data_IF_750510626150
#
_entry.id   IF_750510626150
#
_cell.length_a   1.000
_cell.length_b   1.000
_cell.length_c   1.000
_cell.angle_alpha   90.00
_cell.angle_beta   90.00
_cell.angle_gamma   90.00
#
_symmetry.space_group_name_H-M   'P 1'
#
loop_
_entity.id
_entity.type
_entity.pdbx_description
1 polymer ?
#
# COMPACT_ATOMS: atom_id res chain seq x y z
N UNK A 1 29.15 2.26 -4.65
CA UNK A 1 28.33 1.72 -4.30
C UNK A 1 27.45 2.38 -4.91
N UNK A 2 26.54 1.39 -5.61
CA UNK A 2 25.20 2.19 -6.57
C UNK A 2 24.24 1.37 -6.97
N UNK A 3 23.19 2.34 -7.16
CA UNK A 3 22.04 2.10 -6.90
C UNK A 3 21.35 2.05 -8.60
N UNK A 4 20.70 0.46 -8.93
CA UNK A 4 19.98 1.07 -10.19
C UNK A 4 18.61 1.00 -10.04
N UNK A 5 18.58 1.89 -11.52
CA UNK A 5 17.43 3.06 -12.15
C UNK A 5 17.01 2.22 -13.35
N UNK A 6 15.50 1.88 -13.08
CA UNK A 6 14.96 1.37 -14.18
C UNK A 6 13.69 2.25 -14.25
N UNK A 7 13.49 2.83 -15.88
CA UNK A 7 12.32 3.15 -16.33
C UNK A 7 11.50 2.45 -17.89
N UNK A 8 10.57 2.66 -17.79
CA UNK A 8 10.33 1.75 -19.29
C UNK A 8 9.84 3.24 -19.94
N UNK A 9 10.47 3.20 -21.43
CA UNK A 9 10.34 3.88 -21.98
C UNK A 9 9.02 4.19 -22.90
N UNK A 10 8.85 4.76 -23.82
CA UNK A 10 7.71 5.31 -24.88
C UNK A 10 7.61 4.05 -25.67
N UNK A 11 8.63 3.42 -25.82
CA UNK A 11 8.32 2.16 -26.78
C UNK A 11 8.28 0.33 -25.87
N UNK A 12 7.53 1.17 -24.57
CA UNK A 12 7.59 -0.08 -23.50
C UNK A 12 8.73 -0.89 -23.21
N UNK A 13 10.25 -0.51 -23.66
CA UNK A 13 11.44 -0.98 -23.45
C UNK A 13 11.65 -0.38 -22.09
N UNK A 14 12.35 -1.87 -21.35
CA UNK A 14 13.00 -1.09 -19.85
C UNK A 14 14.48 -0.59 -20.21
N UNK A 15 14.76 0.71 -19.46
CA UNK A 15 16.03 1.40 -19.57
C UNK A 15 16.45 0.95 -18.33
N UNK A 16 17.86 0.81 -18.56
CA UNK A 16 18.17 0.44 -17.14
C UNK A 16 20.09 1.18 -16.72
N UNK A 17 19.90 1.78 -15.74
CA UNK A 17 20.89 2.79 -15.38
C UNK A 17 21.92 2.65 -14.15
N UNK A 18 22.33 3.29 -13.71
CA UNK A 18 23.19 3.02 -12.33
C UNK A 18 23.66 4.73 -12.41
N UNK A 19 23.91 4.43 -10.53
CA UNK A 19 23.74 6.00 -10.09
C UNK A 19 24.67 5.69 -8.83
N UNK A 20 25.63 6.50 -8.37
CA UNK A 20 26.54 6.67 -7.21
C UNK A 20 25.41 6.72 -6.27
N UNK A 21 25.26 6.50 -4.95
CA UNK A 21 24.22 6.77 -3.93
C UNK A 21 24.66 8.34 -3.58
N UNK A 22 25.72 8.78 -3.59
CA UNK A 22 25.64 10.39 -2.91
C UNK A 22 25.27 11.17 -4.42
N UNK A 23 25.24 11.23 -5.17
CA UNK A 23 24.72 11.66 -6.65
C UNK A 23 23.30 11.47 -6.84
N UNK A 24 22.90 10.49 -6.48
CA UNK A 24 21.46 9.70 -6.25
C UNK A 24 20.83 10.31 -4.90
N UNK A 25 21.25 10.62 -3.64
CA UNK A 25 21.12 11.51 -2.72
C UNK A 25 20.95 13.21 -3.02
N UNK A 26 21.84 13.57 -4.08
CA UNK A 26 22.17 14.94 -4.24
C UNK A 26 20.60 15.27 -5.12
N UNK A 27 20.81 14.09 -6.11
CA UNK A 27 19.46 14.56 -7.10
C UNK A 27 18.02 14.68 -6.37
N UNK A 28 17.57 13.58 -5.56
CA UNK A 28 16.66 13.53 -4.62
C UNK A 28 16.23 15.15 -3.91
N UNK A 29 17.24 15.71 -3.34
CA UNK A 29 17.72 16.46 -3.02
C UNK A 29 17.21 17.85 -3.60
N UNK A 30 17.70 17.71 -4.80
CA UNK A 30 17.58 19.27 -5.72
C UNK A 30 16.67 19.21 -7.02
N UNK A 31 15.99 17.90 -7.12
CA UNK A 31 14.84 17.92 -7.91
C UNK A 31 14.87 18.11 -9.41
N UNK A 32 15.61 17.41 -9.78
CA UNK A 32 15.31 16.85 -11.20
C UNK A 32 14.13 16.65 -11.88
N UNK A 33 13.34 15.90 -10.84
CA UNK A 33 12.08 15.38 -11.00
C UNK A 33 10.98 15.88 -10.09
N UNK A 34 10.97 17.17 -9.50
CA UNK A 34 10.01 17.87 -8.46
C UNK A 34 9.09 18.13 -8.98
N UNK A 35 8.37 18.28 -10.18
CA UNK A 35 7.55 18.44 -10.94
C UNK A 35 6.61 17.24 -10.52
N UNK A 36 7.20 15.98 -11.44
CA UNK A 36 6.39 14.64 -11.46
C UNK A 36 5.76 14.29 -10.21
N UNK A 37 6.97 13.82 -9.03
CA UNK A 37 6.80 14.00 -8.03
C UNK A 37 6.19 14.33 -7.33
N UNK A 38 6.36 15.96 -7.05
CA UNK A 38 4.85 16.29 -7.04
C UNK A 38 3.42 16.19 -7.37
N UNK A 39 3.37 16.31 -8.58
CA UNK A 39 1.86 16.33 -9.13
C UNK A 39 1.27 14.67 -8.77
N UNK A 40 2.44 14.27 -8.49
CA UNK A 40 1.69 12.43 -8.10
C UNK A 40 1.57 12.79 -6.55
N UNK A 41 2.47 13.48 -5.89
CA UNK A 41 2.15 13.87 -4.40
C UNK A 41 0.68 14.47 -4.01
N UNK A 42 0.47 15.44 -4.82
CA UNK A 42 -0.74 16.17 -4.92
C UNK A 42 -2.17 15.15 -5.75
N UNK A 43 -2.10 14.34 -6.64
CA UNK A 43 -2.83 13.68 -6.76
C UNK A 43 -3.55 11.91 -5.73
N UNK A 44 -2.47 11.34 -5.45
CA UNK A 44 -2.64 10.96 -4.13
C UNK A 44 -4.07 11.24 -3.10
N UNK A 45 -4.31 12.21 -3.04
CA UNK A 45 -4.45 12.60 -2.45
C UNK A 45 -6.51 12.59 -2.76
N UNK A 46 -6.47 12.12 -4.10
CA UNK A 46 -8.01 12.77 -5.28
C UNK A 46 -8.00 10.99 -5.53
N UNK A 47 -9.22 10.93 -4.70
CA UNK A 47 -9.45 9.04 -5.01
C UNK A 47 -9.71 8.97 -6.48
N UNK A 48 -10.10 9.91 -7.61
CA UNK A 48 -10.65 10.53 -8.99
C UNK A 48 -9.36 10.32 -9.76
N UNK A 49 -8.33 10.40 -9.60
CA UNK A 49 -7.11 10.60 -10.53
C UNK A 49 -6.52 9.26 -10.52
N UNK A 50 -6.91 8.18 -8.98
CA UNK A 50 -6.02 7.68 -8.40
C UNK A 50 -5.73 5.79 -9.98
N UNK A 51 -6.58 5.86 -9.98
CA UNK A 51 -6.37 4.37 -10.96
C UNK A 51 -6.12 4.47 -12.19
N UNK A 52 -6.53 5.62 -13.03
CA UNK A 52 -5.50 5.90 -14.36
C UNK A 52 -4.21 6.21 -14.14
N UNK A 53 -3.82 6.83 -13.01
CA UNK A 53 -2.61 7.64 -13.29
C UNK A 53 -1.62 6.42 -12.63
N UNK A 54 -1.94 5.14 -11.95
CA UNK A 54 -1.36 4.45 -11.29
C UNK A 54 -0.92 3.38 -12.58
N UNK A 55 -2.02 3.45 -13.69
CA UNK A 55 -0.81 2.53 -14.73
C UNK A 55 -0.26 3.57 -15.93
N UNK A 56 -0.03 4.84 -15.07
CA UNK A 56 1.23 5.38 -15.89
C UNK A 56 2.49 5.13 -15.04
N UNK A 57 2.13 4.57 -13.40
CA UNK A 57 3.40 4.19 -12.76
C UNK A 57 4.53 3.48 -13.36
N UNK A 58 4.31 2.25 -14.18
CA UNK A 58 4.99 1.77 -15.17
C UNK A 58 6.18 2.77 -15.62
N UNK A 59 5.72 3.56 -15.61
CA UNK A 59 6.54 4.44 -16.76
C UNK A 59 7.82 5.61 -15.62
N UNK A 60 7.51 5.21 -14.61
CA UNK A 60 8.15 5.77 -13.46
C UNK A 60 9.39 5.39 -13.10
N UNK A 61 10.31 5.96 -12.42
CA UNK A 61 11.80 5.45 -12.58
C UNK A 61 11.67 5.00 -11.20
N UNK A 62 12.19 3.47 -11.16
CA UNK A 62 12.25 2.38 -9.97
C UNK A 62 13.63 2.33 -9.43
N UNK A 63 13.91 2.61 -8.29
CA UNK A 63 15.26 2.59 -7.93
C UNK A 63 15.41 1.25 -6.83
N UNK A 64 16.27 0.48 -7.08
CA UNK A 64 16.73 -0.67 -6.56
C UNK A 64 18.28 -0.59 -5.82
N UNK A 65 17.36 -0.39 -4.15
CA UNK A 65 19.19 -0.16 -3.60
C UNK A 65 19.74 -1.56 -3.20
N UNK A 66 19.50 -2.54 -3.14
CA UNK A 66 19.65 -3.42 -2.62
C UNK A 66 20.86 -4.30 -3.17
N UNK A 67 20.65 -4.30 -4.87
CA UNK A 67 21.71 -4.89 -5.21
C UNK A 67 22.15 -4.14 -6.65
N UNK A 68 22.80 -4.02 -7.31
CA UNK A 68 23.36 -3.75 -8.93
C UNK A 68 22.86 -4.87 -9.56
N UNK A 69 22.32 -4.03 -10.63
CA UNK A 69 21.17 -5.11 -11.87
C UNK A 69 22.25 -4.31 -13.39
N UNK A 70 21.71 -5.64 -13.94
CA UNK A 70 22.37 -4.87 -15.89
C UNK A 70 20.99 -5.62 -16.15
N UNK A 71 21.13 -5.27 -17.56
CA UNK A 71 19.91 -5.63 -18.33
C UNK A 71 20.71 -6.64 -18.95
N UNK A 72 19.74 -8.46 -19.60
CA UNK A 72 19.85 -9.10 -20.69
C UNK A 72 19.50 -8.79 -22.34
N UNK A 73 19.94 -9.46 -23.46
CA UNK A 73 19.58 -9.44 -24.29
C UNK A 73 18.07 -9.53 -24.65
N UNK A 74 16.92 -10.50 -23.58
CA UNK A 74 16.06 -10.64 -23.20
C UNK A 74 14.76 -9.32 -22.78
N UNK A 75 15.76 -8.46 -22.22
CA UNK A 75 15.40 -7.11 -21.11
C UNK A 75 14.87 -7.21 -19.87
N UNK A 76 15.63 -8.44 -19.06
CA UNK A 76 15.21 -8.89 -17.99
C UNK A 76 16.15 -8.71 -17.26
N UNK A 77 16.54 -7.88 -15.73
CA UNK A 77 16.94 -7.65 -14.80
C UNK A 77 18.38 -8.64 -14.62
N UNK A 78 19.75 -8.94 -14.81
CA UNK A 78 20.59 -9.40 -14.09
C UNK A 78 20.95 -9.21 -13.16
N UNK A 79 21.00 -9.86 -12.05
CA UNK A 79 22.27 -9.74 -10.54
C UNK A 79 23.71 -9.15 -10.93
N UNK A 80 24.16 -8.37 -10.78
CA UNK A 80 25.01 -8.05 -10.69
C UNK A 80 26.60 -7.90 -9.39
N UNK A 81 25.98 -7.33 -8.51
CA UNK A 81 26.40 -7.30 -7.45
C UNK A 81 25.52 -6.83 -6.03
N UNK A 82 25.60 -7.48 -5.04
CA UNK A 82 25.01 -7.26 -3.71
C UNK A 82 25.69 -5.60 -3.06
N UNK A 83 24.86 -4.87 -2.68
CA UNK A 83 25.16 -3.75 -1.67
C UNK A 83 25.50 -4.02 -0.16
N UNK A 84 24.78 -5.24 -0.10
CA UNK A 84 24.65 -5.71 1.29
C UNK A 84 23.88 -4.32 2.06
N UNK A 85 22.45 -3.78 1.68
CA UNK A 85 21.58 -2.63 2.22
C UNK A 85 20.24 -3.62 2.23
N UNK A 86 18.96 -3.77 3.43
CA UNK A 86 18.32 -4.11 3.36
C UNK A 86 17.18 -2.62 2.97
N UNK A 87 15.88 -2.64 2.45
CA UNK A 87 14.94 -1.65 2.55
C UNK A 87 14.00 -1.75 3.37
N UNK A 88 13.66 -0.93 4.49
CA UNK A 88 12.15 -1.19 5.02
C UNK A 88 11.45 0.29 4.48
N UNK A 89 9.96 0.08 4.38
CA UNK A 89 9.17 0.94 3.91
C UNK A 89 7.87 1.23 5.19
N UNK A 90 8.74 2.64 5.23
CA UNK A 90 7.43 2.90 6.26
C UNK A 90 6.27 3.56 5.84
N UNK A 91 5.29 3.16 6.28
CA UNK A 91 4.10 3.73 5.51
C UNK A 91 2.90 4.28 6.50
N UNK A 92 1.97 5.12 6.01
CA UNK A 92 1.28 5.93 7.02
C UNK A 92 1.20 6.83 7.81
N UNK A 93 2.50 7.82 7.13
CA UNK A 93 2.86 8.78 7.83
C UNK A 93 2.19 9.61 7.40
N UNK A 94 1.39 10.44 8.20
CA UNK A 94 0.42 11.37 7.71
C UNK A 94 0.79 12.77 8.18
N UNK A 95 1.51 13.28 8.67
CA UNK A 95 2.30 14.33 8.60
C UNK A 95 3.26 14.86 8.69
N UNK A 96 4.23 15.55 8.17
CA UNK A 96 5.32 16.04 8.39
C UNK A 96 6.30 15.75 9.81
N UNK A 97 5.32 16.09 10.92
CA UNK A 97 6.01 15.58 12.03
C UNK A 97 6.28 14.39 12.36
N UNK A 98 5.03 13.42 12.05
CA UNK A 98 5.60 12.10 11.83
C UNK A 98 6.64 11.98 11.05
N UNK A 99 6.57 11.86 10.10
CA UNK A 99 8.02 11.76 9.02
C UNK A 99 8.85 11.88 9.65
N UNK A 100 9.01 13.47 9.96
CA UNK A 100 10.07 13.91 10.62
C UNK A 100 10.70 13.23 12.16
N UNK A 101 9.99 12.64 12.81
CA UNK A 101 9.87 11.90 14.10
C UNK A 101 10.33 10.64 13.45
N UNK A 102 10.45 9.92 12.70
CA UNK A 102 10.50 8.69 12.38
C UNK A 102 12.18 8.76 11.67
N UNK A 103 12.06 9.91 10.99
CA UNK A 103 13.33 10.34 10.55
C UNK A 103 14.71 10.61 11.65
N UNK A 104 14.05 11.19 12.20
CA UNK A 104 14.83 11.58 13.37
C UNK A 104 15.39 9.83 14.10
N UNK A 105 14.33 9.31 14.39
CA UNK A 105 14.35 8.10 15.45
C UNK A 105 15.82 7.11 14.66
N UNK A 106 15.15 6.43 13.56
CA UNK A 106 15.91 5.77 12.74
C UNK A 106 17.32 6.37 11.90
N UNK A 107 17.44 7.75 12.27
CA UNK A 107 18.90 8.27 11.75
C UNK A 107 19.91 7.90 13.20
N UNK A 108 19.23 7.97 14.40
CA UNK A 108 20.13 7.73 15.46
C UNK A 108 20.49 5.92 15.66
N UNK A 109 20.20 5.32 14.65
CA UNK A 109 20.80 3.75 15.16
C UNK A 109 22.22 3.65 13.65
N UNK A 110 22.85 3.52 14.31
CA UNK A 110 24.39 3.19 13.86
C UNK A 110 24.05 2.32 12.06
N UNK A 111 23.13 1.27 12.23
CA UNK A 111 23.07 0.79 10.80
C UNK A 111 22.40 1.38 9.88
N UNK A 112 21.53 2.39 10.27
CA UNK A 112 21.09 3.39 9.03
C UNK A 112 21.94 3.88 8.03
N UNK A 113 21.65 3.30 6.32
CA UNK A 113 22.79 3.96 6.12
C UNK A 113 22.18 5.38 5.34
N UNK A 114 20.76 4.95 5.05
CA UNK A 114 19.99 6.54 4.91
C UNK A 114 18.98 6.12 4.86
N UNK A 115 17.83 7.49 4.93
CA UNK A 115 16.80 7.98 5.17
C UNK A 115 16.30 8.72 4.42
N UNK A 116 15.16 8.48 3.55
CA UNK A 116 14.54 9.68 2.89
C UNK A 116 13.34 9.33 2.58
N UNK A 117 12.41 10.75 2.66
CA UNK A 117 10.55 10.15 2.28
C UNK A 117 10.80 9.55 1.35
N UNK A 118 9.10 8.83 0.82
CA UNK A 118 8.73 8.04 -0.34
C UNK A 118 8.13 8.62 -0.84
N UNK A 119 8.04 8.50 -2.82
CA UNK A 119 7.53 9.03 -3.75
C UNK A 119 5.72 9.72 -3.23
N UNK A 120 4.75 9.25 -2.37
CA UNK A 120 3.87 9.72 -2.01
C UNK A 120 3.77 11.01 -1.27
N UNK A 121 4.68 11.13 -0.03
CA UNK A 121 4.93 11.95 0.62
C UNK A 121 4.58 12.11 1.78
N UNK A 122 4.00 10.35 2.05
CA UNK A 122 3.10 9.89 3.39
C UNK A 122 4.18 8.28 3.77
N UNK A 123 5.03 7.96 3.34
CA UNK A 123 6.18 7.28 3.42
C UNK A 123 7.43 7.26 3.63
N UNK A 124 8.32 6.69 4.66
CA UNK A 124 9.98 6.77 4.11
C UNK A 124 10.66 5.79 4.21
N UNK A 125 11.67 5.91 3.26
CA UNK A 125 12.37 4.61 2.71
C UNK A 125 13.71 4.63 3.41
N UNK A 126 13.73 3.70 4.25
CA UNK A 126 15.02 3.20 4.82
C UNK A 126 16.09 2.47 5.00
N UNK A 127 17.39 2.86 4.64
CA UNK A 127 18.32 1.61 4.24
C UNK A 127 19.21 1.11 5.28
N UNK A 128 18.90 -0.08 5.01
CA UNK A 128 20.08 -0.53 6.25
C UNK A 128 21.08 -1.31 6.09
N UNK A 129 22.37 -0.97 6.41
CA UNK A 129 23.46 -1.46 6.14
C UNK A 129 23.79 -3.06 6.84
N UNK A 130 24.16 -4.06 6.19
CA UNK A 130 23.62 -5.82 6.65
C UNK A 130 25.19 -6.15 5.94
N UNK A 131 26.00 -7.55 6.38
CA UNK A 131 26.41 -8.12 6.14
C UNK A 131 26.67 -9.51 6.77
N UNK A 132 27.16 -10.59 6.01
CA UNK A 132 27.03 -11.89 6.86
C UNK A 132 27.87 -12.14 8.08
N UNK A 133 28.47 -13.36 8.55
CA UNK A 133 29.01 -13.39 9.77
C UNK A 133 30.33 -12.85 9.91
N UNK A 134 30.52 -13.11 8.88
CA UNK A 134 32.43 -12.74 8.02
C UNK A 134 32.13 -11.33 7.98
N UNK A 135 31.29 -10.53 8.09
CA UNK A 135 31.55 -9.23 7.41
C UNK A 135 31.61 -8.47 6.21
N UNK A 136 31.31 -9.39 5.27
CA UNK A 136 30.63 -9.23 4.19
C UNK A 136 29.89 -9.38 3.41
N UNK A 137 29.15 -8.89 2.00
CA UNK A 137 28.59 -8.77 1.49
C UNK A 137 28.41 -9.84 0.54
N UNK A 138 27.65 -11.15 0.23
CA UNK A 138 27.64 -11.80 -0.61
C UNK A 138 27.89 -11.67 -1.81
N UNK A 139 28.71 -12.12 -2.42
CA UNK A 139 29.11 -12.32 -4.25
C UNK A 139 27.90 -13.01 -4.82
N UNK A 140 27.56 -14.02 -4.72
CA UNK A 140 26.59 -14.91 -5.54
C UNK A 140 24.88 -14.35 -5.37
N UNK A 141 24.40 -14.75 -6.31
CA UNK A 141 22.54 -13.90 -5.79
C UNK A 141 22.29 -14.77 -4.96
N UNK A 142 22.31 -15.62 -5.10
CA UNK A 142 21.39 -16.85 -4.54
C UNK A 142 22.11 -17.07 -3.09
N UNK A 143 23.26 -16.69 -2.62
CA UNK A 143 23.80 -16.24 -1.07
C UNK A 143 22.96 -14.79 -0.98
N UNK A 144 23.07 -14.08 -1.49
CA UNK A 144 22.81 -12.33 -1.41
C UNK A 144 21.18 -12.59 -1.35
N UNK A 145 20.50 -13.14 -1.48
CA UNK A 145 18.84 -13.22 -1.74
C UNK A 145 18.36 -14.40 -0.16
N UNK A 146 19.11 -15.07 0.39
CA UNK A 146 19.09 -16.01 1.10
C UNK A 146 19.71 -14.65 2.62
N UNK A 147 20.33 -14.03 2.20
CA UNK A 147 21.27 -13.22 3.42
C UNK A 147 19.87 -12.08 3.89
N UNK A 148 19.57 -11.60 2.28
CA UNK A 148 18.20 -10.39 1.99
C UNK A 148 16.98 -10.92 3.00
N UNK A 149 16.67 -12.12 2.45
CA UNK A 149 15.82 -12.76 3.40
C UNK A 149 15.51 -12.87 5.17
N UNK A 150 16.46 -13.48 5.26
CA UNK A 150 17.03 -13.34 6.79
C UNK A 150 17.51 -12.03 7.23
N UNK A 151 18.18 -11.01 6.62
CA UNK A 151 18.26 -9.54 7.34
C UNK A 151 17.02 -8.87 7.43
N UNK A 152 15.89 -8.98 6.42
CA UNK A 152 14.56 -8.36 6.43
C UNK A 152 14.13 -7.98 7.73
N UNK A 153 13.81 -9.72 8.06
CA UNK A 153 12.85 -9.99 9.17
C UNK A 153 13.50 -9.72 10.81
N UNK A 154 14.93 -9.97 10.85
CA UNK A 154 15.74 -8.70 11.95
C UNK A 154 15.38 -7.51 12.12
N UNK A 155 16.01 -7.33 11.14
CA UNK A 155 15.87 -5.53 10.75
C UNK A 155 15.01 -4.80 11.01
N UNK A 156 13.65 -5.26 9.95
CA UNK A 156 12.54 -5.03 10.72
C UNK A 156 11.73 -5.01 12.11
N UNK A 157 11.98 -6.35 12.92
CA UNK A 157 11.91 -6.32 14.05
C UNK A 157 12.78 -5.14 15.18
N UNK A 158 13.56 -5.39 14.70
CA UNK A 158 14.74 -3.93 15.63
C UNK A 158 14.16 -2.63 15.58
N UNK A 159 13.79 -2.43 13.96
CA UNK A 159 13.48 -0.88 13.75
C UNK A 159 11.66 -0.47 14.34
N UNK A 160 11.00 -1.61 14.10
CA UNK A 160 9.54 -1.67 14.82
C UNK A 160 9.94 -1.74 16.19
N UNK A 161 10.59 -2.16 17.17
CA UNK A 161 10.71 -2.12 18.11
C UNK A 161 11.09 -0.41 18.76
N UNK A 162 11.86 -0.11 17.84
CA UNK A 162 12.01 1.68 17.61
C UNK A 162 11.11 2.78 17.59
N UNK A 163 10.29 2.58 16.52
CA UNK A 163 9.89 2.96 16.02
C UNK A 163 8.05 2.98 15.98
N UNK A 164 6.91 3.67 16.08
CA UNK A 164 5.75 3.22 16.20
C UNK A 164 5.08 3.63 14.88
N UNK A 165 5.34 2.91 14.04
CA UNK A 165 5.10 3.07 12.68
C UNK A 165 4.92 1.93 11.66
N UNK A 166 4.01 1.84 10.64
CA UNK A 166 3.73 0.48 10.18
C UNK A 166 5.00 0.59 9.02
N UNK A 167 5.20 -0.75 9.01
CA UNK A 167 6.15 -1.48 7.62
C UNK A 167 5.47 -2.16 6.59
N UNK A 168 5.57 -1.24 5.48
CA UNK A 168 5.12 -2.11 4.47
C UNK A 168 5.30 -3.31 4.12
N UNK A 169 3.93 -4.29 4.12
CA UNK A 169 4.01 -5.65 4.06
C UNK A 169 4.07 -6.36 2.82
N UNK A 170 5.73 -6.37 2.79
CA UNK A 170 6.24 -7.44 1.33
C UNK A 170 7.05 -8.62 1.28
N UNK A 171 6.69 -8.95 0.37
CA UNK A 171 7.62 -10.45 0.24
C UNK A 171 9.55 -9.76 0.18
N UNK A 172 10.31 -10.40 0.85
CA UNK A 172 11.56 -9.59 1.01
C UNK A 172 12.10 -10.25 -0.34
N UNK A 173 12.85 -9.24 -1.05
CA UNK A 173 13.77 -9.67 -2.05
C UNK A 173 15.05 -8.65 -2.58
N UNK A 174 15.90 -9.51 -3.37
CA UNK A 174 17.25 -8.17 -4.08
C UNK A 174 16.07 -7.06 -4.71
N UNK A 175 15.50 -7.93 -5.61
CA UNK A 175 14.79 -6.84 -6.03
C UNK A 175 13.60 -6.01 -5.96
N UNK A 176 13.86 -5.79 -4.85
CA UNK A 176 12.20 -4.44 -3.73
C UNK A 176 13.47 -3.36 -4.11
N UNK A 177 12.25 -2.53 -4.31
CA UNK A 177 12.40 -0.99 -5.00
C UNK A 177 11.75 -0.05 -4.69
N UNK A 178 11.75 1.42 -4.93
CA UNK A 178 10.85 1.97 -4.72
C UNK A 178 10.73 3.13 -5.82
N UNK A 179 9.69 4.13 -6.02
CA UNK A 179 9.55 5.09 -7.08
C UNK A 179 11.01 6.10 -6.89
N UNK A 180 10.99 6.68 -7.49
CA UNK A 180 12.15 7.84 -7.76
C UNK A 180 11.07 8.94 -6.91
N UNK A 181 12.12 9.31 -5.99
CA UNK A 181 11.38 10.24 -5.07
C UNK A 181 11.45 12.07 -5.29
N UNK A 182 11.75 12.51 -4.08
CA UNK A 182 11.90 13.77 -3.74
C UNK A 182 12.39 14.28 -2.29
N UNK A 183 13.31 14.55 -1.50
CA UNK A 183 13.26 14.81 -0.04
C UNK A 183 14.53 15.81 -0.12
N UNK A 184 14.37 17.42 0.17
CA UNK A 184 14.96 17.98 0.48
C UNK A 184 16.00 18.19 1.66
N UNK A 185 16.26 17.28 2.66
CA UNK A 185 16.68 16.35 3.57
C UNK A 185 16.85 15.52 4.19
N UNK A 186 17.63 14.41 2.68
CA UNK A 186 17.55 13.11 3.10
C UNK A 186 18.75 12.77 3.91
N UNK A 187 18.45 11.66 5.09
CA UNK A 187 19.27 11.29 5.67
C UNK A 187 20.38 10.22 5.14
N UNK A 188 21.90 10.53 5.49
CA UNK A 188 22.69 9.98 4.64
C UNK A 188 24.08 9.43 6.16
N UNK A 189 24.52 8.24 5.95
CA UNK A 189 25.33 7.92 6.68
C UNK A 189 26.51 6.85 5.77
N UNK A 190 27.78 7.76 4.94
CA UNK A 190 28.82 6.75 4.50
C UNK A 190 29.41 6.12 5.43
N UNK A 191 29.08 5.98 6.88
CA UNK A 191 29.82 5.30 7.55
C UNK A 191 29.41 4.72 8.39
N UNK A 192 27.79 3.55 8.03
CA UNK A 192 26.99 3.09 8.99
C UNK A 192 27.74 1.65 8.97
N UNK A 193 27.32 1.12 10.23
CA UNK A 193 27.77 -0.17 10.85
C UNK A 193 26.82 -1.22 10.23
N UNK A 194 27.57 -2.04 9.19
CA UNK A 194 26.52 -3.57 8.81
C UNK A 194 26.36 -4.22 9.99
N UNK A 195 25.07 -4.44 10.14
CA UNK A 195 24.57 -5.54 11.00
C UNK A 195 24.78 -6.92 10.80
N UNK A 196 25.54 -7.70 11.55
CA UNK A 196 26.03 -8.76 11.06
C UNK A 196 25.16 -9.79 11.00
N UNK A 197 24.27 -10.76 10.45
CA UNK A 197 22.91 -11.49 10.45
C UNK A 197 23.65 -12.94 10.72
N UNK A 198 22.65 -13.36 11.44
CA UNK A 198 23.12 -14.74 11.53
C UNK A 198 22.38 -15.97 10.30
N UNK A 199 22.63 -16.84 10.19
CA UNK A 199 22.20 -17.57 9.26
C UNK A 199 21.67 -18.74 9.87
N UNK A 200 22.16 -18.56 11.48
CA UNK A 200 21.20 -19.85 12.32
C UNK A 200 19.92 -19.57 12.35
N UNK A 201 18.95 -19.09 12.12
CA UNK A 201 17.59 -18.76 12.28
C UNK A 201 17.73 -20.21 11.06
N UNK A 202 16.78 -21.27 11.96
CA UNK A 202 15.77 -22.82 11.84
C UNK A 202 14.91 -21.74 10.76
N UNK A 203 15.33 -22.39 9.83
CA UNK A 203 13.99 -22.04 8.40
C UNK A 203 12.83 -21.70 9.78
N UNK A 204 12.64 -20.59 9.47
CA UNK A 204 10.79 -20.43 9.99
C UNK A 204 10.07 -21.00 8.93
N UNK A 205 9.14 -21.69 9.85
CA UNK A 205 8.11 -22.97 9.39
C UNK A 205 7.78 -22.36 7.65
N UNK A 206 8.43 -23.58 7.55
CA UNK A 206 7.83 -24.15 5.80
C UNK A 206 7.18 -22.39 5.42
N UNK A 207 7.43 -22.16 4.22
CA UNK A 207 7.09 -21.05 3.32
C UNK A 207 5.42 -21.89 2.82
N UNK A 208 4.28 -21.01 3.26
CA UNK A 208 3.35 -21.73 2.40
C UNK A 208 3.25 -22.02 1.13
N UNK A 209 2.68 -23.62 0.98
CA UNK A 209 2.85 -24.77 0.22
C UNK A 209 2.21 -23.59 -0.98
N UNK A 210 1.69 -22.90 -1.52
CA UNK A 210 1.17 -22.60 -2.82
C UNK A 210 1.92 -20.92 -2.58
N UNK A 211 2.56 -20.83 -3.82
CA UNK A 211 3.54 -19.34 -4.17
C UNK A 211 2.40 -18.21 -4.78
N UNK A 212 1.18 -19.00 -5.10
CA UNK A 212 0.06 -18.15 -5.36
C UNK A 212 -0.66 -17.14 -4.14
N UNK A 213 -0.58 -17.71 -3.49
CA UNK A 213 -1.09 -16.90 -2.10
C UNK A 213 -0.42 -15.59 -1.31
N UNK A 214 0.76 -15.41 -1.70
CA UNK A 214 1.86 -14.06 -0.97
C UNK A 214 1.08 -13.12 -2.39
N UNK A 215 0.25 -12.50 -2.09
CA UNK A 215 -0.13 -11.06 -2.65
C UNK A 215 0.77 -9.91 -2.05
N UNK A 216 1.64 -9.19 -2.79
CA UNK A 216 2.62 -8.07 -2.77
C UNK A 216 1.89 -7.12 -1.87
N UNK A 217 2.24 -6.13 -1.50
CA UNK A 217 1.61 -4.92 -0.87
C UNK A 217 1.18 -4.12 -2.16
N UNK A 218 1.40 -3.79 -3.50
CA UNK A 218 1.36 -3.71 -4.60
C UNK A 218 -0.15 -4.26 -4.95
N UNK A 219 -0.32 -5.36 -4.63
CA UNK A 219 -1.73 -6.18 -5.28
C UNK A 219 -2.44 -5.70 -3.86
N UNK A 220 -2.38 -6.05 -2.59
CA UNK A 220 -3.03 -5.49 -1.75
C UNK A 220 -3.47 -3.98 -2.65
N UNK A 221 -2.48 -2.92 -2.36
CA UNK A 221 -2.92 -1.25 -3.04
C UNK A 221 -3.99 -1.68 -4.26
N UNK A 222 -3.60 -2.37 -5.08
CA UNK A 222 -3.90 -2.51 -6.39
C UNK A 222 -5.92 -2.85 -6.12
N UNK A 223 -6.03 -4.14 -5.10
CA UNK A 223 -7.31 -4.58 -4.40
C UNK A 223 -8.00 -3.74 -3.80
N UNK A 224 -7.35 -2.59 -2.88
CA UNK A 224 -8.17 -1.46 -2.18
C UNK A 224 -8.26 -0.53 -3.11
N UNK A 225 -8.18 -0.27 -4.58
CA UNK A 225 -8.51 0.41 -5.48
C UNK A 225 -9.40 -0.05 -6.14
N UNK A 226 -9.57 -0.75 -6.88
CA UNK A 226 -10.41 -1.98 -7.48
C UNK A 226 -11.62 -1.82 -6.07
N UNK A 227 -11.77 -2.12 -5.14
CA UNK A 227 -12.85 -2.02 -4.22
C UNK A 227 -13.33 -0.90 -3.48
N UNK A 228 -12.89 0.16 -4.09
CA UNK A 228 -13.13 1.89 -4.43
C UNK A 228 -13.16 2.14 -4.73
N UNK A 229 -13.16 1.84 -6.55
CA UNK A 229 -13.84 2.02 -7.52
C UNK A 229 -14.97 1.60 -7.78
N UNK A 230 -14.92 0.56 -7.36
CA UNK A 230 -16.33 -0.45 -7.52
C UNK A 230 -17.41 0.25 -6.34
N UNK A 231 -16.98 0.58 -5.28
CA UNK A 231 -17.85 1.03 -4.61
C UNK A 231 -18.39 2.38 -4.49
N UNK A 232 -17.73 3.14 -5.34
CA UNK A 232 -17.68 4.15 -5.83
C UNK A 232 -18.83 4.58 -7.02
N UNK A 233 -18.61 3.61 -7.88
CA UNK A 233 -19.64 3.12 -9.03
C UNK A 233 -21.05 2.84 -8.25
N UNK A 234 -21.40 2.32 -7.72
CA UNK A 234 -22.06 1.42 -6.76
C UNK A 234 -23.02 2.78 -5.61
N UNK A 235 -22.25 3.49 -5.39
CA UNK A 235 -22.82 4.85 -4.98
C UNK A 235 -23.39 6.04 -5.89
N UNK A 236 -22.79 6.32 -6.95
CA UNK A 236 -22.96 6.96 -7.73
C UNK A 236 -24.03 6.26 -8.66
N UNK A 237 -24.23 5.11 -8.84
CA UNK A 237 -25.72 4.47 -9.58
C UNK A 237 -26.96 4.92 -8.02
N UNK A 238 -26.57 4.78 -7.14
CA UNK A 238 -27.08 4.89 -5.67
C UNK A 238 -27.45 6.67 -5.94
N UNK A 239 -27.10 7.28 -6.22
CA UNK A 239 -27.32 8.46 -6.53
C UNK A 239 -27.05 8.98 -5.05
N UNK A 240 -25.45 8.17 -4.34
CA UNK A 240 -24.63 9.02 -2.97
C UNK A 240 -23.66 9.97 -3.66
N UNK A 241 -23.73 10.87 -3.16
CA UNK A 241 -22.38 11.59 -3.14
C UNK A 241 -21.40 11.14 -2.18
N UNK A 242 -20.21 10.89 -2.14
CA UNK A 242 -18.85 10.95 -1.40
C UNK A 242 -18.93 12.78 -0.81
N UNK A 243 -18.95 13.28 -1.42
CA UNK A 243 -18.78 14.69 -0.86
C UNK A 243 -19.20 15.34 0.10
N UNK A 244 -18.39 15.57 1.44
CA UNK A 244 -18.64 16.30 2.58
C UNK A 244 -19.20 16.07 3.76
N UNK A 245 -19.80 14.70 3.61
CA UNK A 245 -20.60 14.01 4.54
C UNK A 245 -19.56 12.68 5.46
N UNK A 246 -19.56 12.74 6.93
CA UNK A 246 -18.43 11.88 7.43
C UNK A 246 -19.30 10.37 6.95
N UNK A 247 -20.50 10.72 7.19
CA UNK A 247 -21.36 9.12 7.68
C UNK A 247 -21.45 8.75 6.24
N UNK A 248 -21.22 9.50 5.00
CA UNK A 248 -21.07 8.94 3.81
C UNK A 248 -19.45 8.22 3.06
N UNK A 249 -18.84 8.85 4.08
CA UNK A 249 -17.33 8.55 4.03
C UNK A 249 -17.28 7.27 4.94
N UNK A 250 -17.87 6.72 5.88
CA UNK A 250 -18.55 6.12 6.56
C UNK A 250 -18.78 4.66 5.97
N UNK A 251 -19.97 5.16 5.65
CA UNK A 251 -20.78 4.09 4.21
C UNK A 251 -19.93 3.40 3.28
N UNK A 252 -19.04 4.08 2.48
CA UNK A 252 -18.00 4.29 1.67
C UNK A 252 -16.92 3.40 2.12
N UNK A 253 -16.51 3.17 3.55
CA UNK A 253 -15.21 2.94 4.24
C UNK A 253 -15.51 1.52 4.78
N UNK A 254 -16.85 1.46 4.95
CA UNK A 254 -17.37 0.17 5.45
C UNK A 254 -17.68 -0.67 4.02
N UNK A 255 -18.14 -0.21 2.60
CA UNK A 255 -18.84 -1.08 2.12
C UNK A 255 -16.47 -1.44 0.99
N UNK A 256 -16.05 -0.60 1.57
CA UNK A 256 -14.89 -1.02 1.04
C UNK A 256 -14.16 -2.41 2.00
N UNK A 257 -14.25 -1.85 2.95
CA UNK A 257 -13.89 -2.96 4.10
C UNK A 257 -14.49 -4.17 3.93
N UNK A 258 -15.57 -4.10 3.76
CA UNK A 258 -16.85 -6.20 3.16
C UNK A 258 -15.85 -6.18 1.81
N UNK A 259 -15.55 -5.97 0.83
CA UNK A 259 -15.42 -5.88 -0.80
C UNK A 259 -13.74 -6.56 0.13
N UNK A 260 -12.87 -5.78 0.60
CA UNK A 260 -12.01 -6.50 0.83
C UNK A 260 -11.58 -7.35 1.60
N UNK A 261 -12.17 -8.08 2.58
CA UNK A 261 -12.61 -8.62 3.24
C UNK A 261 -12.64 -9.62 2.35
N UNK A 262 -13.83 -9.76 1.32
CA UNK A 262 -14.14 -10.85 0.25
C UNK A 262 -13.32 -11.46 -0.74
N UNK A 263 -12.19 -10.38 -0.77
CA UNK A 263 -10.98 -10.26 -1.61
C UNK A 263 -9.75 -11.46 -0.99
N UNK A 264 -9.94 -11.11 0.38
CA UNK A 264 -8.70 -12.20 1.25
C UNK A 264 -8.06 -11.19 1.99
N UNK A 265 -8.00 -10.20 1.85
CA UNK A 265 -7.52 -9.38 2.96
C UNK A 265 -7.79 -9.89 4.33
N UNK A 266 -6.35 -9.45 5.00
CA UNK A 266 -6.68 -9.42 6.56
C UNK A 266 -7.53 -8.25 7.11
N UNK A 267 -7.94 -8.45 8.20
CA UNK A 267 -8.26 -7.01 8.84
C UNK A 267 -7.15 -5.54 8.96
N UNK A 268 -5.83 -6.04 9.22
CA UNK A 268 -5.05 -5.21 9.75
C UNK A 268 -4.63 -4.37 8.21
N UNK A 269 -4.61 -5.44 7.36
CA UNK A 269 -3.77 -5.06 5.98
C UNK A 269 -4.76 -4.23 5.29
N UNK A 270 -6.43 -4.32 5.39
CA UNK A 270 -7.57 -3.45 4.86
C UNK A 270 -7.68 -2.52 5.73
N UNK A 271 -7.45 -2.19 7.33
CA UNK A 271 -7.24 -0.92 7.88
C UNK A 271 -6.12 0.07 7.17
N UNK A 272 -5.18 -0.40 7.48
CA UNK A 272 -3.97 -0.12 6.81
C UNK A 272 -4.45 0.51 5.63
N UNK A 273 -5.11 0.04 4.64
CA UNK A 273 -5.14 0.81 3.09
C UNK A 273 -6.30 1.77 3.03
N UNK A 274 -7.39 1.60 4.24
CA UNK A 274 -8.17 2.82 4.40
C UNK A 274 -7.76 3.49 4.91
N UNK A 275 -7.25 3.23 5.86
CA UNK A 275 -6.61 5.25 7.08
C UNK A 275 -5.64 5.44 5.92
N UNK A 276 -5.17 4.94 5.38
CA UNK A 276 -3.88 5.53 3.89
C UNK A 276 -4.85 6.60 3.21
N UNK A 277 -6.09 6.28 3.12
CA UNK A 277 -7.18 6.98 2.13
C UNK A 277 -7.57 7.80 2.69
N UNK A 278 -8.36 7.76 3.80
CA UNK A 278 -9.09 8.29 4.53
C UNK A 278 -9.00 10.19 5.09
N UNK A 279 -7.74 10.67 4.42
CA UNK A 279 -7.31 12.53 4.31
C UNK A 279 -8.17 13.07 5.48
N UNK A 280 -8.23 12.40 6.66
CA UNK A 280 -9.25 13.00 8.00
C UNK A 280 -10.19 12.71 7.78
N UNK A 281 -11.01 12.42 7.13
CA UNK A 281 -12.35 12.67 7.07
C UNK A 281 -12.96 12.14 8.04
N UNK A 282 -12.73 10.66 8.57
CA UNK A 282 -13.24 10.14 9.65
C UNK A 282 -12.12 9.73 10.90
N UNK A 283 -12.23 10.01 12.23
CA UNK A 283 -10.95 9.43 13.11
C UNK A 283 -11.07 8.23 13.11
N UNK A 284 -9.38 7.90 12.95
CA UNK A 284 -8.91 6.31 13.46
C UNK A 284 -9.82 5.36 13.99
N UNK A 285 -10.66 6.22 15.20
CA UNK A 285 -11.21 4.90 15.65
C UNK A 285 -12.43 4.41 15.16
N UNK A 286 -12.83 5.41 14.69
CA UNK A 286 -14.43 5.17 13.62
C UNK A 286 -13.95 4.07 12.54
N UNK A 287 -12.94 4.64 12.36
CA UNK A 287 -12.29 3.66 11.05
C UNK A 287 -11.99 2.07 11.24
N UNK A 288 -11.11 2.20 13.12
CA UNK A 288 -11.02 0.43 12.89
C UNK A 288 -12.45 0.17 13.49
N UNK A 289 -13.18 0.73 13.86
CA UNK A 289 -14.70 0.40 14.46
C UNK A 289 -15.20 -0.21 13.13
N UNK A 290 -15.35 0.46 12.02
CA UNK A 290 -16.07 0.22 11.06
C UNK A 290 -15.03 -1.45 10.46
N UNK A 291 -13.81 -0.88 10.23
CA UNK A 291 -13.05 -2.31 9.50
C UNK A 291 -13.55 -3.44 10.21
N UNK A 292 -13.42 -3.21 11.86
CA UNK A 292 -13.66 -4.91 12.76
C UNK A 292 -14.65 -5.36 12.53
N UNK A 293 -16.01 -4.60 11.99
CA UNK A 293 -17.35 -4.89 12.32
C UNK A 293 -17.87 -5.69 11.41
N UNK A 294 -17.16 -4.86 9.87
CA UNK A 294 -17.37 -5.61 8.53
C UNK A 294 -16.48 -6.83 8.57
N UNK A 295 -15.14 -7.52 9.27
CA UNK A 295 -14.53 -8.35 9.52
C UNK A 295 -15.22 -9.49 10.17
N UNK A 296 -16.06 -9.11 11.56
CA UNK A 296 -16.39 -9.78 12.52
C UNK A 296 -17.81 -10.18 11.57
N UNK A 297 -18.56 -9.68 10.86
CA UNK A 297 -19.63 -9.91 10.58
C UNK A 297 -19.75 -11.17 9.18
N UNK A 298 -18.43 -10.84 8.45
CA UNK A 298 -17.80 -11.52 7.39
C UNK A 298 -17.52 -12.76 7.32
N UNK A 299 -16.33 -12.79 8.24
CA UNK A 299 -15.71 -13.99 8.76
C UNK A 299 -16.35 -14.69 9.57
N UNK A 300 -17.61 -14.57 9.94
CA UNK A 300 -18.19 -15.62 10.29
C UNK A 300 -18.83 -16.56 9.14
N UNK A 301 -19.50 -15.80 8.08
CA UNK A 301 -19.81 -16.49 6.90
C UNK A 301 -19.00 -17.03 6.29
N UNK A 302 -17.78 -16.48 6.01
CA UNK A 302 -16.86 -17.50 5.13
C UNK A 302 -16.85 -18.48 5.74
N UNK A 303 -16.66 -19.26 6.98
CA UNK A 303 -16.89 -20.47 8.04
C UNK A 303 -17.85 -21.45 6.95
N UNK A 304 -19.01 -20.85 7.07
CA UNK A 304 -20.01 -21.63 6.57
C UNK A 304 -20.12 -21.90 5.43
N UNK A 305 -19.57 -20.72 3.93
CA UNK A 305 -19.46 -20.91 2.24
C UNK A 305 -18.89 -21.83 2.02
N UNK A 306 -17.90 -22.55 2.72
CA UNK A 306 -16.93 -23.66 2.29
C UNK A 306 -17.81 -25.10 1.29
N UNK A 307 -19.21 -24.76 1.96
CA UNK A 307 -19.93 -26.31 1.56
C UNK A 307 -21.01 -25.78 0.47
N UNK A 308 -21.11 -24.49 -0.47
CA UNK A 308 -22.39 -23.75 -0.96
C UNK A 308 -21.99 -22.71 -1.95
N UNK A 309 -21.06 -23.63 -3.26
CA UNK A 309 -20.70 -22.44 -4.20
C UNK A 309 -22.18 -22.09 -4.83
N UNK A 310 -22.24 -21.16 -5.05
CA UNK A 310 -23.95 -20.56 -5.69
C UNK A 310 -24.48 -19.48 -5.19
N UNK A 311 -24.02 -18.98 -3.94
CA UNK A 311 -24.89 -17.49 -3.26
C UNK A 311 -24.10 -16.62 -2.59
N UNK A 312 -22.80 -16.48 -3.15
CA UNK A 312 -21.82 -15.19 -2.96
C UNK A 312 -22.54 -13.73 -2.79
N UNK A 313 -23.06 -13.37 -4.04
CA UNK A 313 -23.78 -12.31 -4.58
C UNK A 313 -25.08 -12.05 -3.75
N UNK A 314 -26.25 -12.46 -3.22
CA UNK A 314 -26.94 -11.91 -2.56
C UNK A 314 -26.56 -11.57 -0.84
N UNK A 315 -25.62 -12.41 -0.13
CA UNK A 315 -25.58 -11.89 1.44
C UNK A 315 -25.11 -10.84 1.27
N UNK A 316 -23.98 -10.19 0.35
CA UNK A 316 -23.13 -8.89 0.35
C UNK A 316 -23.94 -7.60 0.28
N UNK A 317 -25.32 -8.54 -0.82
CA UNK A 317 -26.32 -7.04 -1.40
C UNK A 317 -27.67 -7.25 0.15
N UNK A 318 -27.50 -8.12 1.02
CA UNK A 318 -28.75 -8.02 2.05
C UNK A 318 -27.54 -7.00 3.26
N UNK A 319 -26.85 -7.13 3.35
CA UNK A 319 -25.80 -6.56 4.30
C UNK A 319 -25.56 -5.24 3.64
N UNK A 320 -25.46 -4.53 2.60
CA UNK A 320 -25.41 -3.16 2.12
C UNK A 320 -26.89 -2.68 2.29
N UNK A 321 -27.81 -3.79 1.85
CA UNK A 321 -29.15 -3.14 1.99
C UNK A 321 -30.00 -2.92 3.66
N UNK A 322 -28.95 -3.39 4.67
CA UNK A 322 -29.39 -3.37 5.75
C UNK A 322 -28.62 -2.45 6.55
N UNK A 323 -27.49 -2.26 5.77
CA UNK A 323 -26.88 -0.65 6.63
C UNK A 323 -27.67 0.08 5.94
N UNK A 324 -28.05 0.28 4.48
CA UNK A 324 -28.96 1.76 4.27
C UNK A 324 -29.97 1.44 4.86
N UNK A 325 -30.65 0.50 5.24
CA UNK A 325 -31.77 0.86 5.86
C UNK A 325 -31.76 0.98 7.10
N UNK A 326 -30.82 0.89 7.85
CA UNK A 326 -30.15 1.56 9.05
C UNK A 326 -30.19 3.13 9.26
N UNK A 327 -29.82 3.74 7.82
CA UNK A 327 -29.73 4.79 7.63
C UNK A 327 -30.92 5.77 7.20
N UNK A 328 -31.03 5.13 6.30
CA UNK A 328 -32.35 5.35 5.11
C UNK A 328 -34.01 4.59 5.24
N UNK A 329 -34.47 5.37 4.94
CA UNK A 329 -36.01 4.80 4.44
C UNK A 329 -36.01 4.75 2.89
N UNK A 330 -36.41 3.22 2.34
CA UNK A 330 -36.45 3.11 1.33
C UNK A 330 -38.45 2.90 0.88
N UNK A 331 -38.38 3.56 0.36
CA UNK A 331 -39.99 3.26 -0.52
C UNK A 331 -40.35 2.63 -2.16
N UNK A 332 -41.00 1.61 -2.29
CA UNK A 332 -41.30 1.66 -3.75
C UNK A 332 -42.24 2.59 -4.07
N UNK A 333 -41.81 3.08 -5.46
CA UNK A 333 -42.58 3.99 -5.71
C UNK A 333 -44.02 2.86 -6.81
N UNK A 334 -44.58 2.46 -6.42
CA UNK A 334 -45.78 1.61 -7.38
C UNK A 334 -46.19 2.11 -8.97
N UNK A 335 -46.71 3.65 -8.40
CA UNK A 335 -46.54 4.57 -10.34
C UNK A 335 -45.40 4.35 -10.72
N UNK A 336 -44.74 4.87 -10.52
CA UNK A 336 -43.36 5.13 -11.38
C UNK A 336 -42.48 3.67 -11.29
N UNK A 337 -42.61 2.67 -10.78
CA UNK A 337 -42.32 1.53 -10.47
C UNK A 337 -40.20 1.51 -10.60
N UNK A 338 -39.75 2.98 -9.36
CA UNK A 338 -38.92 2.60 -9.27
C UNK A 338 -38.58 2.82 -6.98
N UNK A 339 -37.35 2.70 -6.74
CA UNK A 339 -37.30 2.76 -5.59
C UNK A 339 -37.36 4.14 -4.83
N UNK A 340 -37.44 4.35 -3.92
CA UNK A 340 -36.94 5.72 -3.56
C UNK A 340 -36.82 5.77 -2.31
N UNK A 341 -35.85 6.77 -1.87
CA UNK A 341 -35.01 6.53 -0.26
C UNK A 341 -35.22 8.25 0.04
N UNK A 342 -35.32 8.19 1.54
CA UNK A 342 -34.87 9.73 2.39
C UNK A 342 -33.85 8.66 3.55
N UNK A 343 -33.13 9.88 4.19
CA UNK A 343 -32.73 9.68 5.42
C UNK A 343 -33.26 10.18 6.74
N UNK A 344 -32.55 8.50 7.36
CA UNK A 344 -33.64 8.41 8.55
C UNK A 344 -33.89 9.69 9.44
N UNK A 345 -32.72 10.49 9.90
CA UNK A 345 -32.93 11.78 10.28
C UNK A 345 -33.53 13.00 9.67
N UNK A 346 -33.94 12.90 8.80
CA UNK A 346 -34.60 14.13 8.25
C UNK A 346 -36.33 14.37 7.95
N UNK A 347 -36.90 15.48 8.82
CA UNK A 347 -38.30 15.28 9.29
C UNK A 347 -38.58 15.90 8.17
N UNK A 348 -38.28 16.55 7.00
CA UNK A 348 -38.84 17.17 6.00
C UNK A 348 -37.75 17.33 5.10
N UNK A 349 -37.81 15.59 3.76
CA UNK A 349 -36.71 15.25 2.97
C UNK A 349 -37.94 14.55 1.96
N UNK A 350 -37.68 15.28 0.60
CA UNK A 350 -38.24 14.44 -0.66
C UNK A 350 -37.64 12.96 -0.98
N UNK A 351 -38.25 11.59 -0.73
CA UNK A 351 -37.76 11.07 -1.44
C UNK A 351 -37.22 10.89 -2.82
N UNK A 352 -36.23 10.72 -2.63
CA UNK A 352 -35.24 10.39 -3.85
C UNK A 352 -35.34 9.06 -4.58
N UNK A 353 -35.09 9.03 -6.04
CA UNK A 353 -35.39 7.82 -7.01
C UNK A 353 -34.12 7.02 -6.83
N UNK A 354 -33.92 5.78 -6.63
CA UNK A 354 -33.01 5.26 -6.89
C UNK A 354 -32.84 4.82 -8.21
N UNK A 355 -31.65 4.80 -8.92
CA UNK A 355 -31.48 4.84 -10.34
C UNK A 355 -31.94 3.31 -10.49
N UNK A 356 -33.18 3.22 -11.58
CA UNK A 356 -33.31 1.61 -12.24
C UNK A 356 -32.52 0.83 -12.68
N UNK A 357 -31.06 0.83 -12.81
CA UNK A 357 -30.46 -0.06 -12.99
C UNK A 357 -29.57 -0.50 -11.55
N UNK A 358 -29.92 0.07 -10.86
CA UNK A 358 -29.76 -1.18 -9.41
C UNK A 358 -30.70 -2.07 -9.09
N UNK A 359 -31.21 -2.34 -9.58
CA UNK A 359 -32.92 -3.08 -9.56
C UNK A 359 -33.03 -4.48 -10.13
N UNK A 360 -31.46 -4.65 -11.24
CA UNK A 360 -31.53 -5.94 -11.81
C UNK A 360 -30.40 -6.45 -11.12
#
# INVERSE_FOLDING_TARGET
MKFTITRINKQNKLMVSSKIVERFLERIAKDDAKLSVTNFRMSVPLMEADYQYYKGIKEWQHVYPAAEFNKDESGNLVFQKSNGLVMLHFINLMSDQEKDAVKKTVSLLPMTFAAFEGADGRSLIVLVSICNEEGKAPTKEADADLLYQSAYEQVKTLYQSQVQAAIKPEKPSLASNFMLTLDASPYYNSKAVAMRISQNMKKVASAPKNVDDLKTYDDYEFLYRKAAEETKEEMKKANISWQNDEDRFLAGFSAIAIKLCNMGLSEEEAFIHIRRNNWGHVTEEKLRQIVGTAYDTHSKDRKTEKSASGRKGRAEILQMIRYLESRYQFRYNTVMKYTEYRPNNSWVGDFRPVDARVQK
#
